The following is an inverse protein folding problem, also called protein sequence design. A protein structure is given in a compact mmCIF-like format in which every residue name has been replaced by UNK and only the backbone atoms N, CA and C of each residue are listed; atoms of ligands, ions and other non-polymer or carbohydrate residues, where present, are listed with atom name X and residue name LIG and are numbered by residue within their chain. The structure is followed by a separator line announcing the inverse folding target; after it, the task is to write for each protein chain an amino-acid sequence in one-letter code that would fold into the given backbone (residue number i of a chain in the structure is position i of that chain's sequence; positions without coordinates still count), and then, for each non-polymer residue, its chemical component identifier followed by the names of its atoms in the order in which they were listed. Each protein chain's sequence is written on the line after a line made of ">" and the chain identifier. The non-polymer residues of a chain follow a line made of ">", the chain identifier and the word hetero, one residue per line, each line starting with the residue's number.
data_IF_949486500530
#
_entry.id   IF_949486500530
#
_cell.length_a   1.000
_cell.length_b   1.000
_cell.length_c   1.000
_cell.angle_alpha   90.00
_cell.angle_beta   90.00
_cell.angle_gamma   90.00
#
_symmetry.space_group_name_H-M   'P 1'
#
loop_
_entity.id
_entity.type
_entity.pdbx_description
1 polymer ?
#
# COMPACT_ATOMS: atom_id res chain seq x y z
N UNK A 1 30.42 -29.55 0.85
CA UNK A 1 28.89 -28.72 0.22
C UNK A 1 28.54 -27.65 1.31
N UNK A 2 28.76 -27.04 2.08
CA UNK A 2 28.81 -26.25 3.07
C UNK A 2 27.90 -24.75 3.02
N UNK A 3 26.56 -24.95 2.68
CA UNK A 3 25.65 -24.17 2.04
C UNK A 3 24.69 -24.38 2.60
N UNK A 4 23.94 -24.37 3.91
CA UNK A 4 22.63 -24.47 4.19
C UNK A 4 22.64 -24.16 5.63
N UNK A 5 23.18 -23.09 6.26
CA UNK A 5 22.57 -22.34 7.29
C UNK A 5 22.36 -21.08 7.44
N UNK A 6 22.94 -20.00 6.48
CA UNK A 6 22.74 -18.72 6.50
C UNK A 6 21.21 -18.63 5.68
N UNK A 7 20.98 -19.21 5.16
CA UNK A 7 19.42 -18.71 3.90
C UNK A 7 18.25 -18.81 5.45
N UNK A 8 18.17 -19.69 6.35
CA UNK A 8 16.80 -19.57 7.67
C UNK A 8 17.20 -18.32 7.85
N UNK A 9 18.08 -17.38 8.58
CA UNK A 9 17.61 -16.51 9.61
C UNK A 9 17.09 -15.09 8.25
N UNK A 10 17.33 -14.98 7.02
CA UNK A 10 16.97 -13.95 6.10
C UNK A 10 15.54 -13.64 5.93
N UNK A 11 14.77 -15.00 6.15
CA UNK A 11 12.81 -14.91 5.86
C UNK A 11 12.22 -14.32 7.07
N UNK A 12 13.21 -14.47 8.56
CA UNK A 12 12.36 -13.65 9.48
C UNK A 12 12.32 -12.80 10.03
N UNK A 13 13.07 -11.40 8.95
CA UNK A 13 13.65 -10.18 8.83
C UNK A 13 12.78 -9.69 7.93
N UNK A 14 11.69 -10.52 6.87
CA UNK A 14 11.41 -9.94 6.05
C UNK A 14 10.09 -9.16 6.37
N UNK A 15 9.46 -7.89 6.28
CA UNK A 15 8.74 -7.30 6.17
C UNK A 15 7.32 -8.22 5.82
N UNK A 16 6.24 -8.44 6.70
CA UNK A 16 5.05 -8.97 6.25
C UNK A 16 4.99 -8.37 4.83
N UNK A 17 4.39 -9.15 3.98
CA UNK A 17 4.01 -8.57 2.80
C UNK A 17 2.79 -8.01 2.28
N UNK A 18 3.25 -6.73 2.13
CA UNK A 18 2.46 -6.11 2.44
C UNK A 18 1.22 -6.43 1.19
N UNK A 19 -0.31 -5.85 1.72
CA UNK A 19 -1.52 -6.59 0.93
C UNK A 19 -1.46 -6.16 -0.57
N UNK A 20 -1.97 -6.74 -1.55
CA UNK A 20 -2.35 -6.28 -2.78
C UNK A 20 -2.28 -4.63 -2.79
N UNK A 21 -1.33 -4.23 -4.40
CA UNK A 21 -1.94 -2.78 -4.60
C UNK A 21 -3.29 -1.90 -4.51
N UNK A 22 -4.24 -3.05 -4.64
CA UNK A 22 -5.99 -3.03 -4.33
C UNK A 22 -5.96 -2.97 -3.16
N UNK A 23 -5.81 -3.36 -2.10
CA UNK A 23 -6.02 -3.48 -0.62
C UNK A 23 -5.31 -2.01 0.24
N UNK A 24 -4.27 -1.63 -0.28
CA UNK A 24 -3.58 -0.25 -0.21
C UNK A 24 -4.29 0.92 -0.74
N UNK A 25 -5.09 0.49 -2.17
CA UNK A 25 -6.11 1.61 -2.60
C UNK A 25 -7.29 1.48 -1.95
N UNK A 26 -7.47 0.48 -1.69
CA UNK A 26 -8.98 0.90 -0.26
C UNK A 26 -8.97 1.57 0.60
N UNK A 27 -7.08 1.36 1.15
CA UNK A 27 -6.66 2.13 2.69
C UNK A 27 -6.95 3.25 2.21
N UNK A 28 -6.46 3.68 0.93
CA UNK A 28 -6.62 5.29 0.78
C UNK A 28 -7.47 5.81 0.45
N UNK A 29 -8.88 4.91 -0.39
CA UNK A 29 -10.11 5.65 -0.04
C UNK A 29 -10.88 6.15 1.63
N UNK A 30 -10.49 4.34 2.01
CA UNK A 30 -11.04 4.65 3.55
C UNK A 30 -10.11 5.82 4.21
N UNK A 31 -9.41 6.76 4.20
CA UNK A 31 -8.07 7.43 5.01
C UNK A 31 -8.53 9.22 4.06
N UNK A 32 -9.07 9.12 2.80
CA UNK A 32 -9.00 9.85 2.01
C UNK A 32 -10.64 10.52 2.08
N UNK A 33 -11.21 9.62 1.66
CA UNK A 33 -12.71 10.10 1.40
C UNK A 33 -13.23 10.94 2.12
N UNK A 34 -13.67 12.05 1.89
CA UNK A 34 -14.54 13.22 2.81
C UNK A 34 -16.11 12.70 2.62
N UNK A 35 -16.30 11.41 2.70
CA UNK A 35 -17.68 10.99 2.58
C UNK A 35 -18.42 11.54 1.27
N UNK A 36 -18.25 12.64 0.50
CA UNK A 36 -18.99 13.17 -0.88
C UNK A 36 -18.05 12.85 -2.28
N UNK A 37 -17.20 12.11 -2.04
CA UNK A 37 -16.59 12.04 -3.20
C UNK A 37 -14.61 12.53 -3.13
N UNK A 38 -14.50 13.85 -2.33
CA UNK A 38 -13.30 14.97 -1.99
C UNK A 38 -12.41 13.63 -1.48
N UNK A 39 -11.12 14.29 -1.69
CA UNK A 39 -9.87 14.16 -0.89
C UNK A 39 -9.98 15.21 0.56
N UNK A 40 -10.14 14.85 1.37
CA UNK A 40 -9.55 15.33 2.61
C UNK A 40 -8.16 15.94 2.66
N UNK A 41 -6.92 15.16 1.93
CA UNK A 41 -5.57 15.40 1.86
C UNK A 41 -5.21 16.71 0.98
N UNK A 42 -6.55 16.61 0.29
CA UNK A 42 -5.97 17.46 -1.25
C UNK A 42 -7.37 18.86 -1.22
N UNK A 43 -7.55 19.43 -0.36
CA UNK A 43 -8.61 20.35 -0.25
C UNK A 43 -10.05 20.27 -0.98
N UNK A 44 -10.21 18.86 -0.96
CA UNK A 44 -11.76 18.56 -1.64
C UNK A 44 -11.57 18.63 -3.09
N UNK A 45 -10.72 18.35 -3.34
CA UNK A 45 -10.11 17.70 -4.57
C UNK A 45 -10.70 16.06 -4.98
N UNK A 46 -11.42 16.16 -6.45
CA UNK A 46 -11.35 14.43 -6.52
C UNK A 46 -10.67 13.47 -6.05
N UNK A 47 -11.17 12.14 -5.48
CA UNK A 47 -10.10 11.37 -5.28
C UNK A 47 -9.42 10.70 -6.47
N UNK A 48 -8.25 9.93 -6.19
CA UNK A 48 -7.44 9.36 -7.06
C UNK A 48 -8.10 8.09 -7.88
N UNK A 49 -8.21 8.12 -9.25
CA UNK A 49 -8.05 6.75 -9.84
C UNK A 49 -7.38 5.87 -9.27
N UNK A 50 -7.42 4.70 -9.47
CA UNK A 50 -6.49 3.56 -8.73
C UNK A 50 -4.94 4.02 -9.72
N UNK A 51 -5.04 4.05 -11.22
CA UNK A 51 -3.84 4.18 -11.88
C UNK A 51 -2.99 5.64 -11.83
N UNK A 52 -4.26 6.76 -11.23
CA UNK A 52 -3.41 8.23 -10.66
C UNK A 52 -2.52 7.73 -9.45
N UNK A 53 -3.66 6.62 -8.69
CA UNK A 53 -2.89 6.41 -7.37
C UNK A 53 -1.39 5.47 -7.21
N UNK A 54 -1.37 4.82 -8.35
CA UNK A 54 -0.39 3.69 -8.67
C UNK A 54 1.27 5.10 -9.06
N UNK A 55 0.40 6.25 -9.39
CA UNK A 55 1.79 6.62 -10.04
C UNK A 55 1.95 8.10 -9.38
N UNK A 56 2.08 8.07 -8.07
CA UNK A 56 1.85 9.32 -6.93
C UNK A 56 3.44 9.18 -6.22
#
# INVERSE_FOLDING_TARGET
>A
MTTDKYLTQHILWQTVNRGTPKDEYQIYLDCADDGNGGDITRSGAPLKTFDEWMNT
#
